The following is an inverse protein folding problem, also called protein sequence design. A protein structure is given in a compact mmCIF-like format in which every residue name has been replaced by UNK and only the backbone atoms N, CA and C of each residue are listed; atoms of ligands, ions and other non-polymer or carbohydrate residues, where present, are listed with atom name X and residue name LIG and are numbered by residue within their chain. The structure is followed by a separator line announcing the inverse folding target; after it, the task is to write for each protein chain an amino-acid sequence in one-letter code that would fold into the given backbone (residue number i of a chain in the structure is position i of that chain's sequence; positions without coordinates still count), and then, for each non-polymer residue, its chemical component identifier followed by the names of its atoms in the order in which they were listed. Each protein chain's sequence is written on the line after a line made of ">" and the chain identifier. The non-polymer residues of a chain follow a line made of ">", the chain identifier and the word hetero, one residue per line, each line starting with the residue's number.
data_IF_568572438831
#
_entry.id   IF_568572438831
#
_cell.length_a   1.000
_cell.length_b   1.000
_cell.length_c   1.000
_cell.angle_alpha   90.00
_cell.angle_beta   90.00
_cell.angle_gamma   90.00
#
_symmetry.space_group_name_H-M   'P 1'
#
loop_
_entity.id
_entity.type
_entity.pdbx_description
1 polymer ?
#
# COMPACT_ATOMS: atom_id res chain seq x y z
N UNK A 1 18.64 -10.91 -7.01
CA UNK A 1 17.89 -11.29 -7.61
C UNK A 1 16.80 -9.73 -7.53
N UNK A 2 16.51 -9.73 -6.06
CA UNK A 2 15.85 -8.56 -5.60
C UNK A 2 15.53 -7.14 -6.56
N UNK A 3 17.13 -6.80 -6.57
CA UNK A 3 17.34 -5.94 -7.11
C UNK A 3 17.00 -5.47 -8.85
N UNK A 4 17.10 -6.80 -9.38
CA UNK A 4 16.34 -6.86 -10.83
C UNK A 4 15.09 -7.15 -11.06
N UNK A 5 14.53 -7.60 -9.42
CA UNK A 5 13.28 -7.28 -9.98
C UNK A 5 12.37 -6.35 -9.29
N UNK A 6 12.96 -5.36 -8.40
CA UNK A 6 12.57 -3.94 -8.27
C UNK A 6 12.21 -3.66 -9.58
N UNK A 7 13.38 -3.76 -10.70
CA UNK A 7 13.68 -2.53 -11.59
C UNK A 7 12.59 -3.55 -12.72
N UNK A 8 12.24 -4.31 -12.82
CA UNK A 8 11.31 -5.10 -13.87
C UNK A 8 10.28 -4.63 -13.25
N UNK A 9 9.62 -4.40 -12.00
CA UNK A 9 8.08 -4.13 -11.55
C UNK A 9 8.24 -2.64 -11.26
N UNK A 10 9.27 -1.64 -10.92
CA UNK A 10 9.36 -0.23 -11.22
C UNK A 10 9.51 0.17 -12.63
N UNK A 11 9.88 -0.37 -13.33
CA UNK A 11 10.42 0.40 -14.62
C UNK A 11 9.51 0.07 -15.64
N UNK A 12 8.74 -1.10 -15.27
CA UNK A 12 7.25 -1.02 -16.40
C UNK A 12 6.11 -1.15 -16.34
N UNK A 13 5.78 -0.38 -14.65
CA UNK A 13 4.69 0.31 -14.45
C UNK A 13 3.72 -0.40 -13.96
N UNK A 14 4.28 -1.78 -13.56
CA UNK A 14 3.46 -2.87 -13.15
C UNK A 14 2.92 -2.72 -11.51
N UNK A 15 1.49 -2.97 -11.36
CA UNK A 15 0.80 -3.21 -9.88
C UNK A 15 1.92 -4.02 -8.98
N UNK A 16 2.26 -3.96 -7.88
CA UNK A 16 3.09 -4.88 -6.83
C UNK A 16 2.48 -4.71 -5.57
N UNK A 17 2.37 -5.81 -4.83
CA UNK A 17 1.90 -5.39 -3.47
C UNK A 17 3.43 -5.23 -2.71
N UNK A 18 2.95 -4.50 -1.95
CA UNK A 18 3.98 -3.86 -0.83
C UNK A 18 3.48 -3.56 0.72
N UNK A 19 4.66 -3.27 1.68
CA UNK A 19 3.94 -2.82 2.73
C UNK A 19 4.90 -1.43 3.04
N UNK A 20 4.57 -0.49 4.28
CA UNK A 20 4.91 0.42 4.39
C UNK A 20 5.40 -0.24 6.27
N UNK A 21 6.67 0.29 6.68
CA UNK A 21 6.87 -0.03 8.22
C UNK A 21 6.59 1.25 8.96
N UNK A 22 6.51 0.92 10.34
CA UNK A 22 5.93 1.97 11.32
C UNK A 22 6.54 3.39 11.23
N UNK A 23 8.01 3.40 10.87
CA UNK A 23 7.83 5.03 10.80
C UNK A 23 7.68 5.70 9.64
N UNK A 24 7.70 5.23 8.37
CA UNK A 24 7.64 5.54 6.97
C UNK A 24 5.48 5.82 7.46
N UNK A 25 4.98 5.03 8.40
CA UNK A 25 3.32 5.28 8.44
C UNK A 25 3.38 6.32 8.93
N UNK A 26 4.17 6.60 9.47
CA UNK A 26 3.76 8.36 10.99
C UNK A 26 4.13 9.57 9.90
N UNK A 27 4.98 9.36 8.99
CA UNK A 27 5.51 10.62 8.07
C UNK A 27 4.09 10.31 7.18
N UNK A 28 3.56 8.95 6.28
CA UNK A 28 2.45 9.27 5.63
C UNK A 28 1.08 9.73 6.25
N UNK A 29 1.12 9.33 7.71
CA UNK A 29 0.04 9.90 8.22
C UNK A 29 -0.32 11.86 7.94
N UNK A 30 0.89 12.10 8.37
CA UNK A 30 1.32 13.86 8.33
C UNK A 30 1.03 13.91 6.87
N UNK A 31 1.65 13.95 5.96
CA UNK A 31 1.54 13.85 4.46
C UNK A 31 0.36 13.76 3.82
N UNK A 32 -0.30 12.81 3.97
CA UNK A 32 -1.70 12.38 3.41
C UNK A 32 -2.94 13.05 4.24
N UNK A 33 -2.15 13.50 5.68
CA UNK A 33 -3.80 13.46 6.46
C UNK A 33 -5.06 12.90 6.58
N UNK A 34 -4.33 11.52 6.68
CA UNK A 34 -5.41 10.27 7.19
C UNK A 34 -4.69 9.27 8.09
N UNK A 35 -5.36 8.90 9.03
CA UNK A 35 -5.25 7.70 10.00
C UNK A 35 -4.92 5.97 9.19
N UNK A 36 -3.38 6.51 8.85
CA UNK A 36 -3.22 4.62 8.60
C UNK A 36 -2.89 3.42 9.87
N UNK A 37 -3.15 3.90 11.00
CA UNK A 37 -3.35 2.86 12.25
C UNK A 37 -2.20 3.15 13.00
N UNK A 38 -1.47 4.48 13.03
CA UNK A 38 -0.50 4.56 13.85
C UNK A 38 -1.37 5.44 14.86
N UNK A 39 -2.24 6.78 14.36
CA UNK A 39 -2.49 8.00 15.46
C UNK A 39 -3.85 7.49 15.92
N UNK A 40 -4.83 6.71 15.46
CA UNK A 40 -5.76 6.35 15.66
C UNK A 40 -5.92 5.19 16.92
N UNK A 41 -4.29 4.30 16.77
CA UNK A 41 -4.17 3.15 17.89
C UNK A 41 -3.61 3.57 19.05
N UNK A 42 -2.61 4.58 18.96
CA UNK A 42 -2.26 5.59 19.71
C UNK A 42 -3.39 5.91 20.81
N UNK A 43 -4.03 6.60 20.12
CA UNK A 43 -5.40 7.22 20.75
C UNK A 43 -6.20 6.81 21.78
N UNK A 44 -6.32 5.42 21.44
CA UNK A 44 -6.89 4.22 22.23
C UNK A 44 -5.67 3.46 23.15
N UNK A 45 -4.66 3.52 23.44
CA UNK A 45 -3.87 3.31 24.54
C UNK A 45 -3.45 1.48 24.11
N UNK A 46 -3.45 1.54 22.32
CA UNK A 46 -2.62 0.30 21.62
C UNK A 46 -1.78 0.59 21.03
N UNK A 47 -1.06 -0.62 20.53
CA UNK A 47 0.48 -0.25 20.12
C UNK A 47 0.09 0.39 18.34
N UNK A 48 0.79 1.07 17.89
CA UNK A 48 0.67 1.76 16.70
C UNK A 48 0.84 0.87 15.54
N UNK A 49 0.39 0.76 14.95
CA UNK A 49 0.62 -0.13 13.33
C UNK A 49 1.70 -0.61 12.83
N UNK A 50 2.71 -1.43 13.02
CA UNK A 50 3.85 -1.95 12.77
C UNK A 50 3.87 -1.68 11.03
N UNK A 51 3.10 -1.82 10.63
CA UNK A 51 3.12 -2.27 9.21
C UNK A 51 1.66 -2.27 8.44
N UNK A 52 1.44 -1.78 7.71
CA UNK A 52 0.51 -1.96 6.67
C UNK A 52 1.03 -2.09 5.35
N UNK A 53 -0.19 -2.77 4.44
CA UNK A 53 -0.05 -3.27 3.11
C UNK A 53 -0.32 -2.47 2.28
N UNK A 54 -0.50 -2.62 0.85
CA UNK A 54 -0.68 -1.98 -0.47
C UNK A 54 -0.70 -2.46 -1.31
N UNK A 55 -0.91 -2.15 -2.18
CA UNK A 55 -1.20 -2.43 -3.51
C UNK A 55 -0.83 -1.30 -4.43
N UNK A 56 0.64 -1.12 -4.86
CA UNK A 56 1.75 0.34 -5.53
C UNK A 56 1.48 0.03 -7.10
N UNK A 57 2.21 1.01 -7.86
CA UNK A 57 2.30 1.10 -8.80
C UNK A 57 3.08 2.21 -8.97
N UNK A 58 4.80 2.37 -9.55
CA UNK A 58 5.22 3.43 -9.67
C UNK A 58 4.76 3.86 -11.05
N UNK A 59 4.59 5.41 -11.30
CA UNK A 59 4.81 6.54 -12.28
C UNK A 59 6.10 7.54 -12.16
N UNK A 60 7.49 7.11 -12.62
CA UNK A 60 7.95 8.05 -12.38
C UNK A 60 8.71 8.18 -11.27
N UNK A 61 8.77 9.37 -10.87
CA UNK A 61 9.56 9.95 -9.09
C UNK A 61 8.14 9.20 -8.27
N UNK A 62 6.76 9.46 -8.83
CA UNK A 62 5.75 9.08 -8.42
C UNK A 62 5.30 7.53 -7.42
N UNK A 63 4.28 7.62 -6.63
CA UNK A 63 4.03 6.45 -6.25
C UNK A 63 2.49 6.23 -6.32
N UNK A 64 1.66 5.40 -6.75
CA UNK A 64 0.31 5.50 -6.64
C UNK A 64 0.56 4.27 -5.31
N UNK A 65 -0.55 4.49 -4.37
CA UNK A 65 -0.65 3.45 -3.76
C UNK A 65 -1.95 3.62 -2.95
N UNK A 66 -2.29 2.33 -3.17
CA UNK A 66 -3.92 1.98 -2.68
C UNK A 66 -3.48 0.90 -1.37
N UNK A 67 -3.79 1.72 -0.14
CA UNK A 67 -3.73 0.79 0.83
C UNK A 67 -4.80 -0.20 1.51
N UNK A 68 -4.55 -1.15 2.07
CA UNK A 68 -5.00 -2.69 2.38
C UNK A 68 -5.31 -2.46 3.79
N UNK A 69 -6.59 -3.32 3.66
CA UNK A 69 -6.75 -3.34 5.53
C UNK A 69 -7.24 -4.94 5.93
N UNK A 70 -7.16 -5.64 6.60
CA UNK A 70 -7.91 -7.18 6.82
C UNK A 70 -9.42 -6.83 7.17
N UNK A 71 -10.07 -5.68 7.94
CA UNK A 71 -11.29 -5.19 8.16
C UNK A 71 -12.31 -5.22 6.95
N UNK A 72 -13.38 -6.02 7.28
CA UNK A 72 -13.98 -6.19 5.62
C UNK A 72 -14.83 -4.56 5.94
N UNK A 73 -14.38 -4.39 4.25
CA UNK A 73 -14.83 -2.99 3.65
C UNK A 73 -15.71 -3.47 2.20
N UNK A 74 -16.04 -2.77 1.73
CA UNK A 74 -17.07 -2.26 0.46
C UNK A 74 -16.35 -3.30 -0.64
N UNK A 75 -15.33 -2.70 -0.77
CA UNK A 75 -14.21 -2.72 -2.18
C UNK A 75 -13.41 -3.85 -1.62
N UNK A 76 -13.31 -5.45 -1.72
CA UNK A 76 -12.67 -6.44 -1.90
C UNK A 76 -11.27 -6.63 -2.35
N UNK A 77 -10.37 -6.92 -2.31
CA UNK A 77 -9.11 -7.12 -3.43
C UNK A 77 -8.76 -8.45 -2.59
N UNK A 78 -8.74 -9.57 -3.62
CA UNK A 78 -8.06 -10.35 -4.19
C UNK A 78 -6.87 -10.77 -4.23
N UNK A 79 -5.96 -10.92 -3.37
CA UNK A 79 -4.53 -11.40 -3.74
C UNK A 79 -4.23 -12.03 -3.95
N UNK A 80 -4.77 -13.21 -4.46
CA UNK A 80 -4.47 -14.62 -5.08
C UNK A 80 -3.45 -14.59 -6.40
N UNK A 81 -4.13 -13.21 -7.18
CA UNK A 81 -3.13 -12.77 -8.51
C UNK A 81 -2.15 -12.00 -8.06
N UNK A 82 -1.83 -12.06 -6.91
CA UNK A 82 -0.45 -11.47 -6.57
C UNK A 82 0.21 -12.59 -5.98
N UNK A 83 1.75 -12.51 -7.03
CA UNK A 83 2.60 -13.43 -7.01
C UNK A 83 3.74 -13.06 -5.90
N UNK A 84 3.94 -13.84 -4.79
CA UNK A 84 4.39 -13.25 -3.72
C UNK A 84 5.86 -13.68 -3.43
N UNK A 85 6.44 -13.26 -3.85
CA UNK A 85 8.31 -12.67 -4.41
C UNK A 85 8.70 -13.27 -2.80
N UNK A 86 8.86 -13.21 -1.72
CA UNK A 86 9.51 -12.87 -0.63
C UNK A 86 8.50 -13.20 0.66
N UNK A 87 9.28 -13.46 1.55
CA UNK A 87 8.66 -14.31 2.92
C UNK A 87 8.12 -13.00 3.67
N UNK A 88 8.66 -11.94 3.88
CA UNK A 88 8.44 -10.58 4.12
C UNK A 88 6.98 -10.22 3.49
N UNK A 89 6.12 -11.01 3.05
CA UNK A 89 4.32 -10.74 2.97
C UNK A 89 4.00 -11.44 3.39
N UNK A 90 4.53 -12.88 3.73
CA UNK A 90 3.82 -14.20 4.27
C UNK A 90 2.40 -13.96 5.54
N UNK A 91 2.93 -12.71 5.90
CA UNK A 91 1.49 -12.42 7.14
C UNK A 91 0.27 -11.55 6.38
N UNK A 92 0.38 -11.32 5.16
CA UNK A 92 -0.61 -10.40 4.20
C UNK A 92 -1.11 -11.51 3.46
N UNK A 93 -2.75 -11.93 3.96
CA UNK A 93 -3.35 -13.23 3.74
C UNK A 93 -4.09 -12.32 1.90
N UNK A 94 -4.37 -13.68 1.50
CA UNK A 94 -5.32 -13.45 -0.36
C UNK A 94 -6.28 -12.90 -0.19
N UNK A 95 -7.31 -12.45 0.87
CA UNK A 95 -8.19 -11.68 1.08
C UNK A 95 -8.14 -10.53 1.60
N UNK A 96 -7.95 -9.25 1.09
CA UNK A 96 -7.74 -7.71 1.75
C UNK A 96 -8.68 -6.85 1.03
N UNK A 97 -9.05 -5.68 1.87
CA UNK A 97 -9.39 -4.64 1.27
C UNK A 97 -8.92 -3.48 1.25
N UNK A 98 -9.74 -2.32 0.46
CA UNK A 98 -9.28 -1.11 -0.02
C UNK A 98 -9.73 -0.56 1.59
N UNK A 99 -8.62 0.05 1.56
CA UNK A 99 -9.05 1.40 2.96
C UNK A 99 -9.61 2.25 2.89
N UNK A 100 -10.09 2.54 3.66
CA UNK A 100 -11.02 3.85 3.93
C UNK A 100 -10.72 5.61 4.67
N UNK A 101 -10.49 6.31 3.71
CA UNK A 101 -9.91 7.42 4.16
C UNK A 101 -11.25 7.89 4.78
N UNK A 102 -10.87 8.19 6.56
CA UNK A 102 -12.45 9.27 6.99
C UNK A 102 -12.81 10.27 5.99
N UNK A 103 -11.73 10.59 5.61
CA UNK A 103 -11.79 12.37 5.23
C UNK A 103 -12.29 12.55 3.59
N UNK A 104 -11.13 11.16 2.75
CA UNK A 104 -12.02 11.36 1.21
C UNK A 104 -12.40 10.02 0.41
N UNK A 105 -12.89 9.18 1.76
CA UNK A 105 -13.68 7.85 1.38
C UNK A 105 -12.45 6.93 0.54
N UNK A 106 -13.07 5.91 0.09
CA UNK A 106 -12.24 4.82 -1.13
C UNK A 106 -11.34 5.35 -1.67
N UNK A 107 -10.11 4.82 -1.86
CA UNK A 107 -8.72 5.83 -2.99
C UNK A 107 -7.89 5.11 -3.07
N UNK A 108 -6.87 5.53 -4.24
CA UNK A 108 -5.64 5.81 -4.03
C UNK A 108 -4.88 7.07 -3.88
N UNK A 109 -3.53 7.13 -3.18
CA UNK A 109 -2.83 8.16 -3.35
C UNK A 109 -1.77 7.93 -4.29
N UNK A 110 -1.62 9.40 -4.94
CA UNK A 110 -0.38 9.89 -5.61
C UNK A 110 0.38 10.53 -5.20
N UNK A 111 1.94 10.22 -4.66
CA UNK A 111 2.76 11.14 -4.44
C UNK A 111 4.24 11.15 -4.81
N UNK A 112 5.63 12.01 -4.31
CA UNK A 112 6.39 11.89 -4.57
C UNK A 112 7.11 11.02 -3.61
N UNK A 113 7.73 10.26 -4.18
CA UNK A 113 9.11 8.90 -3.42
C UNK A 113 9.77 9.95 -2.93
N UNK A 114 10.28 9.75 -1.54
CA UNK A 114 11.44 10.75 -0.87
C UNK A 114 12.57 10.24 -0.86
N UNK A 115 12.77 9.13 -1.62
CA UNK A 115 13.89 8.31 -0.99
C UNK A 115 13.94 6.74 -1.15
N UNK A 116 15.04 6.41 -1.07
CA UNK A 116 15.45 4.37 -1.19
C UNK A 116 14.92 3.95 -0.14
N UNK A 117 13.89 2.62 0.11
CA UNK A 117 13.81 2.03 1.35
C UNK A 117 12.40 2.17 1.95
N UNK A 118 11.93 3.64 1.39
CA UNK A 118 10.59 3.82 1.66
C UNK A 118 9.83 2.76 1.93
N UNK A 119 9.43 1.81 0.93
CA UNK A 119 8.29 0.81 1.21
C UNK A 119 9.57 -0.67 0.76
N UNK A 120 8.54 -1.86 1.45
CA UNK A 120 9.27 -3.16 0.54
C UNK A 120 8.17 -3.85 -0.31
N UNK A 121 9.35 -4.04 -1.22
CA UNK A 121 8.18 -4.52 -2.40
C UNK A 121 8.31 -6.05 -2.58
N UNK A 122 7.23 -6.54 -2.14
CA UNK A 122 7.13 -7.55 -1.72
C UNK A 122 6.61 -9.15 -3.14
N UNK A 123 5.96 -8.17 -3.77
CA UNK A 123 5.13 -9.59 -4.71
C UNK A 123 4.38 -8.05 -5.87
N UNK A 124 4.43 -9.20 -6.90
CA UNK A 124 4.15 -8.58 -8.51
C UNK A 124 2.47 -8.99 -8.60
N UNK A 125 1.42 -8.14 -9.08
CA UNK A 125 -0.11 -8.82 -9.04
C UNK A 125 -0.20 -8.33 -10.44
N UNK A 126 -0.41 -9.23 -11.12
CA UNK A 126 -1.50 -8.86 -12.25
C UNK A 126 -3.02 -8.67 -12.36
N UNK A 127 -3.54 -8.50 -13.70
CA UNK A 127 -5.43 -8.05 -13.43
C UNK A 127 -6.16 -7.68 -11.91
N UNK A 128 -5.83 -6.54 -11.17
CA UNK A 128 -6.35 -5.53 -10.50
C UNK A 128 -7.24 -4.44 -10.96
N UNK A 129 -8.04 -4.86 -11.75
CA UNK A 129 -8.49 -3.83 -12.19
C UNK A 129 -9.65 -2.64 -11.10
N UNK A 130 -10.16 -3.63 -10.40
CA UNK A 130 -10.68 -2.47 -8.88
C UNK A 130 -10.10 -1.56 -8.51
N UNK A 131 -8.34 -1.56 -8.22
CA UNK A 131 -7.84 -0.94 -7.98
C UNK A 131 -7.98 0.54 -9.36
N UNK A 132 -7.77 -0.06 -10.56
CA UNK A 132 -7.52 1.67 -11.52
C UNK A 132 -9.20 2.10 -11.30
N UNK A 133 -10.38 1.74 -10.47
CA UNK A 133 -12.10 2.02 -10.97
C UNK A 133 -11.61 3.11 -8.95
N UNK A 134 -10.71 3.03 -8.35
CA UNK A 134 -11.10 3.45 -6.71
C UNK A 134 -10.28 4.88 -7.75
N UNK A 135 -10.94 6.50 -7.32
CA UNK A 135 -10.29 7.18 -6.88
C UNK A 135 -8.90 8.06 -6.45
N UNK A 136 -8.48 8.52 -7.47
CA UNK A 136 -7.21 9.09 -7.30
C UNK A 136 -7.02 10.70 -6.26
N UNK A 137 -6.82 10.73 -5.30
CA UNK A 137 -5.82 11.63 -4.55
C UNK A 137 -4.41 11.84 -4.80
N UNK A 138 -4.49 13.31 -5.45
CA UNK A 138 -3.27 13.98 -5.73
C UNK A 138 -2.75 14.66 -4.32
N UNK A 139 -1.59 14.57 -3.93
CA UNK A 139 -0.96 14.83 -2.99
C UNK A 139 0.59 15.31 -3.20
#
# INVERSE_FOLDING_TARGET
>A
MEEIYRQIVEERGYKFLGFFHQEKLRFLEELLDTDLGIRGREAKGEPPRNRRPFIGRRLGDSLEVCFLTENKKKYKITLDVCEKMTSSCSWIGDRSYAFYDQKRGYGRYLFKVLGEGDYVLCGRCDDLEIIDKLRIFEI
#
